data_IF_309300256362
#
_entry.id   IF_309300256362
#
_cell.length_a   1.000
_cell.length_b   1.000
_cell.length_c   1.000
_cell.angle_alpha   90.00
_cell.angle_beta   90.00
_cell.angle_gamma   90.00
#
_symmetry.space_group_name_H-M   'P 1'
#
loop_
_entity.id
_entity.type
_entity.pdbx_description
1 polymer ?
#
# COMPACT_ATOMS: atom_id res chain seq x y z
N UNK A 1 26.74 -18.86 2.94
CA UNK A 1 27.85 -18.41 3.08
C UNK A 1 27.32 -16.93 3.71
N UNK A 2 28.21 -16.14 4.52
CA UNK A 2 27.65 -14.87 5.46
C UNK A 2 27.23 -13.71 4.52
N UNK A 3 27.89 -13.59 3.32
CA UNK A 3 27.17 -12.71 2.30
C UNK A 3 25.70 -13.07 1.24
N UNK A 4 25.38 -13.66 1.27
CA UNK A 4 23.95 -14.83 0.61
C UNK A 4 23.94 -13.91 -0.91
N UNK A 5 25.17 -13.82 -1.32
CA UNK A 5 25.97 -13.80 -2.98
C UNK A 5 25.67 -14.86 -3.65
N UNK A 6 25.42 -14.87 -4.79
CA UNK A 6 26.22 -15.66 -5.75
C UNK A 6 27.23 -16.13 -5.99
N UNK A 7 27.86 -17.29 -6.31
CA UNK A 7 28.71 -17.16 -6.32
C UNK A 7 29.38 -18.21 -7.82
N UNK A 8 28.15 -17.95 -8.78
CA UNK A 8 28.29 -18.79 -10.65
C UNK A 8 27.10 -19.42 -10.24
N UNK A 9 26.51 -19.74 -11.90
CA UNK A 9 26.29 -21.38 -12.56
C UNK A 9 27.09 -22.10 -13.00
N UNK A 10 27.04 -23.25 -13.07
CA UNK A 10 27.84 -24.07 -13.23
C UNK A 10 27.36 -25.51 -14.59
N UNK A 11 27.74 -25.90 -15.34
CA UNK A 11 27.30 -26.80 -16.17
C UNK A 11 28.10 -28.01 -16.62
N UNK A 12 27.81 -28.93 -16.69
CA UNK A 12 28.32 -30.48 -16.71
C UNK A 12 27.50 -30.59 -18.11
N UNK A 13 28.73 -31.57 -19.08
CA UNK A 13 27.98 -32.48 -20.17
C UNK A 13 28.42 -33.58 -19.94
N UNK A 14 28.98 -33.88 -18.81
CA UNK A 14 29.70 -35.67 -18.78
C UNK A 14 29.25 -36.38 -17.47
N UNK A 15 27.60 -35.87 -17.04
CA UNK A 15 27.41 -36.54 -15.76
C UNK A 15 27.50 -35.64 -14.86
N UNK A 16 28.08 -34.74 -14.90
CA UNK A 16 29.01 -34.08 -13.81
C UNK A 16 30.54 -34.76 -13.17
N UNK A 17 31.16 -34.95 -14.04
CA UNK A 17 32.66 -35.52 -13.70
C UNK A 17 33.28 -34.22 -14.33
N UNK A 18 33.20 -33.23 -15.27
CA UNK A 18 33.53 -31.86 -15.14
C UNK A 18 32.89 -30.94 -15.30
N UNK A 19 33.11 -29.63 -14.82
CA UNK A 19 32.13 -28.67 -14.46
C UNK A 19 33.10 -27.52 -15.24
N UNK A 20 31.82 -26.45 -15.85
CA UNK A 20 32.37 -24.95 -16.04
C UNK A 20 31.80 -24.19 -15.82
N UNK A 21 32.12 -23.39 -15.33
CA UNK A 21 31.60 -22.03 -14.94
C UNK A 21 30.90 -21.23 -16.02
N UNK A 22 29.26 -21.21 -16.24
CA UNK A 22 28.86 -20.29 -17.09
C UNK A 22 28.30 -19.35 -16.54
N UNK A 23 28.26 -18.80 -15.68
CA UNK A 23 28.27 -17.06 -14.64
C UNK A 23 28.42 -17.52 -13.11
N UNK A 24 29.55 -16.91 -14.00
CA UNK A 24 30.66 -15.65 -12.87
C UNK A 24 29.96 -14.97 -12.43
N UNK A 25 29.81 -14.39 -10.47
CA UNK A 25 29.34 -14.05 -9.80
C UNK A 25 29.22 -12.41 -10.27
N UNK A 26 30.67 -11.29 -10.93
CA UNK A 26 31.20 -10.32 -10.96
C UNK A 26 30.72 -10.35 -12.73
N UNK A 27 30.47 -10.91 -13.93
CA UNK A 27 31.05 -10.62 -15.23
C UNK A 27 29.86 -10.20 -15.82
N UNK A 28 28.74 -10.04 -15.12
CA UNK A 28 27.40 -8.95 -16.30
C UNK A 28 27.06 -8.20 -15.36
N UNK A 29 27.16 -7.49 -14.81
CA UNK A 29 26.31 -6.40 -13.31
C UNK A 29 25.13 -6.60 -13.38
N UNK A 30 24.37 -7.87 -13.21
CA UNK A 30 23.26 -8.21 -12.95
C UNK A 30 23.64 -9.81 -12.16
N UNK A 31 23.19 -9.19 -10.49
CA UNK A 31 23.16 -10.80 -9.51
C UNK A 31 21.72 -11.15 -9.87
N UNK A 32 21.33 -12.03 -10.25
CA UNK A 32 19.65 -13.00 -10.03
C UNK A 32 19.42 -12.72 -8.83
N UNK A 33 20.08 -12.22 -7.47
CA UNK A 33 19.80 -12.21 -6.00
C UNK A 33 20.37 -11.25 -5.48
N UNK A 34 20.45 -9.89 -6.14
CA UNK A 34 20.88 -8.64 -6.27
C UNK A 34 20.38 -7.73 -4.78
N UNK A 35 21.29 -7.38 -3.95
CA UNK A 35 21.83 -5.90 -3.48
C UNK A 35 22.96 -5.98 -2.85
N UNK A 36 23.53 -5.32 -2.17
CA UNK A 36 24.60 -5.18 -1.40
C UNK A 36 24.28 -6.38 -0.28
N UNK A 37 23.48 -7.09 0.03
CA UNK A 37 23.31 -7.80 1.30
C UNK A 37 22.72 -9.49 0.53
N UNK A 38 22.47 -9.80 -1.04
CA UNK A 38 22.64 -10.84 -1.26
C UNK A 38 21.22 -12.01 -0.63
N UNK A 39 20.62 -12.13 -1.73
CA UNK A 39 19.29 -12.73 -1.12
C UNK A 39 19.35 -14.28 -1.54
N UNK A 40 20.44 -15.03 -2.19
CA UNK A 40 20.54 -15.99 -3.12
C UNK A 40 20.35 -17.29 -1.98
N UNK A 41 20.13 -17.20 -0.71
CA UNK A 41 20.28 -18.14 0.47
C UNK A 41 18.30 -18.34 0.46
N UNK A 42 17.61 -16.97 -0.02
CA UNK A 42 16.09 -17.54 0.28
C UNK A 42 16.01 -17.72 -1.25
N UNK A 43 15.97 -17.32 -2.43
CA UNK A 43 15.19 -17.00 -3.80
C UNK A 43 16.09 -17.78 -4.89
N UNK A 44 16.64 -18.58 -4.37
CA UNK A 44 17.51 -19.22 -5.89
C UNK A 44 17.06 -20.42 -6.24
N UNK A 45 16.51 -20.55 -7.72
CA UNK A 45 16.20 -22.08 -8.23
C UNK A 45 17.04 -21.83 -9.71
N UNK A 46 16.82 -22.98 -9.77
CA UNK A 46 17.66 -22.85 -11.83
C UNK A 46 16.62 -24.52 -12.33
N UNK A 47 16.37 -24.65 -13.23
CA UNK A 47 15.77 -26.02 -13.78
C UNK A 47 16.28 -25.98 -15.21
N UNK A 48 16.43 -26.81 -16.17
CA UNK A 48 16.78 -27.25 -17.49
C UNK A 48 15.36 -27.17 -17.93
N UNK A 49 15.93 -26.65 -19.78
CA UNK A 49 14.55 -26.49 -20.52
C UNK A 49 14.37 -27.96 -20.90
N UNK A 50 12.80 -28.31 -21.02
CA UNK A 50 13.01 -29.67 -21.67
C UNK A 50 13.34 -30.15 -22.96
N UNK A 51 14.02 -30.98 -23.55
CA UNK A 51 14.02 -31.32 -24.66
C UNK A 51 15.27 -29.96 -25.33
N UNK A 52 16.04 -29.39 -24.65
CA UNK A 52 17.41 -28.29 -24.87
C UNK A 52 17.99 -28.37 -23.71
N UNK A 53 19.09 -29.90 -23.54
CA UNK A 53 19.81 -29.97 -22.34
C UNK A 53 20.99 -28.97 -21.88
N UNK A 54 21.43 -27.71 -23.22
CA UNK A 54 22.25 -26.85 -23.43
C UNK A 54 21.65 -25.57 -23.32
N UNK A 55 20.20 -25.49 -22.52
CA UNK A 55 19.60 -24.38 -22.29
C UNK A 55 19.22 -24.29 -20.73
N UNK A 56 19.02 -23.51 -19.60
CA UNK A 56 18.56 -23.26 -18.71
C UNK A 56 17.81 -21.93 -18.25
N UNK A 57 16.57 -22.35 -17.10
CA UNK A 57 16.17 -21.18 -16.56
C UNK A 57 16.90 -21.07 -15.18
N UNK A 58 17.43 -19.61 -15.22
CA UNK A 58 17.49 -19.39 -13.61
C UNK A 58 16.93 -18.52 -12.82
N UNK A 59 16.56 -18.42 -11.95
CA UNK A 59 15.56 -17.57 -10.72
C UNK A 59 16.24 -17.17 -9.65
N UNK A 60 15.65 -15.93 -9.24
CA UNK A 60 15.97 -15.55 -7.87
C UNK A 60 14.83 -14.25 -7.82
N UNK A 61 15.68 -12.84 -7.75
CA UNK A 61 14.40 -11.77 -7.78
C UNK A 61 13.54 -11.65 -9.00
N UNK A 62 14.68 -11.96 -10.33
CA UNK A 62 13.81 -12.31 -11.74
C UNK A 62 14.63 -13.07 -11.94
N UNK A 63 13.53 -13.62 -13.42
CA UNK A 63 14.23 -14.48 -14.58
C UNK A 63 15.17 -14.38 -15.29
N UNK A 64 16.39 -15.84 -15.47
CA UNK A 64 17.02 -15.18 -16.53
C UNK A 64 17.26 -16.86 -17.07
N UNK A 65 17.59 -16.53 -18.62
CA UNK A 65 17.73 -17.56 -19.35
C UNK A 65 19.46 -17.45 -19.98
N UNK A 66 19.74 -18.91 -19.45
CA UNK A 66 21.41 -18.66 -20.60
C UNK A 66 21.12 -20.33 -21.90
N UNK A 67 21.54 -20.02 -22.94
CA UNK A 67 21.41 -20.67 -23.98
C UNK A 67 22.93 -20.95 -24.52
N UNK A 68 23.21 -22.00 -24.59
CA UNK A 68 24.79 -22.70 -25.15
C UNK A 68 24.82 -21.97 -26.30
N UNK A 69 25.71 -21.31 -26.84
CA UNK A 69 26.35 -20.66 -28.02
C UNK A 69 27.06 -22.14 -28.46
N UNK A 70 27.49 -21.89 -30.12
CA UNK A 70 28.27 -22.92 -30.64
C UNK A 70 29.67 -22.97 -30.00
N UNK A 71 30.09 -23.87 -29.52
CA UNK A 71 31.21 -23.63 -29.21
C UNK A 71 31.42 -25.39 -29.11
N UNK A 72 32.41 -26.32 -29.11
CA UNK A 72 33.00 -27.61 -29.69
C UNK A 72 33.59 -28.00 -28.39
N UNK A 73 34.10 -27.40 -27.37
CA UNK A 73 34.71 -27.85 -26.32
C UNK A 73 33.80 -27.39 -25.06
N UNK A 74 34.09 -28.21 -23.80
CA UNK A 74 33.43 -27.98 -22.54
C UNK A 74 34.47 -27.27 -21.88
N UNK A 75 35.35 -26.63 -22.43
CA UNK A 75 35.71 -25.21 -22.09
C UNK A 75 35.16 -24.35 -22.38
N UNK A 76 34.75 -24.26 -23.56
CA UNK A 76 33.81 -23.06 -24.23
C UNK A 76 32.57 -22.92 -23.66
N UNK A 77 32.18 -23.24 -22.59
CA UNK A 77 30.57 -23.52 -22.58
C UNK A 77 30.49 -21.63 -21.94
N UNK A 78 30.62 -20.96 -22.79
CA UNK A 78 30.00 -20.01 -23.31
C UNK A 78 28.80 -19.75 -23.65
N UNK A 79 28.03 -19.24 -22.99
CA UNK A 79 26.30 -19.09 -23.22
C UNK A 79 26.22 -17.47 -23.50
N UNK A 80 25.02 -17.50 -23.56
CA UNK A 80 24.29 -16.00 -23.59
C UNK A 80 23.08 -15.72 -22.44
N UNK A 81 23.34 -15.16 -21.30
CA UNK A 81 22.35 -14.87 -21.04
C UNK A 81 21.27 -13.72 -21.05
N UNK A 82 20.21 -13.76 -21.03
CA UNK A 82 19.50 -12.79 -20.95
C UNK A 82 18.39 -12.69 -20.19
N UNK A 83 18.05 -11.33 -19.24
CA UNK A 83 16.75 -11.29 -18.06
C UNK A 83 15.27 -11.23 -19.23
N UNK A 84 15.07 -12.50 -18.70
CA UNK A 84 13.21 -12.75 -19.20
C UNK A 84 12.20 -12.01 -18.56
N UNK A 85 12.29 -11.55 -17.59
CA UNK A 85 12.00 -11.18 -16.57
C UNK A 85 11.73 -9.85 -15.58
N UNK A 86 10.87 -9.24 -15.82
CA UNK A 86 11.11 -7.94 -14.59
C UNK A 86 9.91 -7.65 -14.07
N UNK A 87 10.46 -8.06 -12.60
CA UNK A 87 9.40 -7.52 -10.95
C UNK A 87 8.78 -6.30 -11.21
N UNK A 88 9.82 -5.33 -11.48
CA UNK A 88 8.92 -3.84 -10.90
C UNK A 88 8.36 -3.44 -12.71
N UNK A 89 8.14 -3.98 -12.93
CA UNK A 89 7.19 -4.16 -14.16
C UNK A 89 5.57 -4.02 -14.11
N UNK A 90 4.83 -3.46 -14.68
CA UNK A 90 3.49 -3.22 -14.18
C UNK A 90 2.69 -4.81 -14.23
N UNK A 91 2.14 -5.42 -13.36
CA UNK A 91 1.47 -7.25 -13.38
C UNK A 91 0.59 -7.31 -14.51
N UNK A 92 0.27 -6.58 -15.37
CA UNK A 92 -0.57 -6.65 -16.75
C UNK A 92 0.77 -6.90 -17.78
N UNK A 93 2.10 -6.87 -17.63
CA UNK A 93 2.98 -6.62 -18.90
C UNK A 93 3.48 -8.22 -18.75
N UNK A 94 3.46 -8.60 -19.94
CA UNK A 94 4.03 -9.90 -20.65
C UNK A 94 5.33 -10.40 -19.77
N UNK A 95 5.70 -9.68 -19.77
CA UNK A 95 7.68 -9.41 -18.72
C UNK A 95 7.22 -9.23 -17.71
N UNK A 96 6.43 -9.37 -17.00
CA UNK A 96 6.42 -8.95 -15.37
C UNK A 96 5.84 -11.03 -14.54
N UNK A 97 7.01 -11.05 -13.62
CA UNK A 97 6.82 -12.04 -12.79
C UNK A 97 6.77 -11.61 -11.69
N UNK A 98 6.13 -11.89 -10.68
CA UNK A 98 6.63 -11.46 -8.98
C UNK A 98 7.65 -12.00 -8.85
N UNK A 99 8.67 -11.09 -7.91
CA UNK A 99 9.96 -11.25 -7.40
C UNK A 99 9.85 -12.80 -6.61
N UNK A 100 11.62 -13.15 -6.33
CA UNK A 100 11.59 -13.79 -5.46
C UNK A 100 10.92 -15.54 -5.67
N UNK A 101 11.67 -15.65 -6.85
CA UNK A 101 11.28 -17.26 -7.23
C UNK A 101 12.44 -18.09 -6.73
N UNK A 102 11.19 -19.45 -6.03
CA UNK A 102 11.68 -20.17 -5.52
C UNK A 102 11.28 -21.44 -6.23
N UNK A 103 10.51 -21.73 -7.04
CA UNK A 103 10.07 -22.91 -7.85
C UNK A 103 9.96 -23.10 -9.22
N UNK A 104 10.36 -23.76 -9.99
CA UNK A 104 10.22 -24.38 -11.53
C UNK A 104 10.44 -25.05 -12.06
N UNK A 105 8.86 -25.64 -12.80
CA UNK A 105 8.11 -26.97 -13.17
C UNK A 105 7.98 -26.51 -14.60
N UNK A 106 7.99 -27.32 -15.70
CA UNK A 106 7.39 -27.54 -17.18
C UNK A 106 5.77 -28.45 -17.10
N UNK A 107 5.55 -28.36 -17.82
CA UNK A 107 4.43 -29.12 -18.00
C UNK A 107 4.26 -30.18 -19.40
N UNK A 108 3.84 -30.73 -19.60
CA UNK A 108 4.19 -31.92 -21.12
C UNK A 108 3.84 -31.08 -22.02
N UNK A 109 3.17 -29.44 -21.99
CA UNK A 109 3.20 -28.94 -23.04
C UNK A 109 4.35 -27.70 -23.77
N UNK A 110 5.53 -27.65 -22.57
CA UNK A 110 6.37 -27.13 -22.35
C UNK A 110 5.85 -25.62 -21.96
N UNK A 111 4.96 -25.38 -21.46
CA UNK A 111 5.09 -24.07 -20.71
C UNK A 111 5.52 -24.57 -18.97
N UNK A 112 6.18 -23.36 -18.66
CA UNK A 112 6.63 -22.85 -17.98
C UNK A 112 6.17 -22.21 -16.61
N UNK A 113 6.17 -23.09 -15.07
CA UNK A 113 5.45 -22.51 -14.19
C UNK A 113 6.28 -21.95 -13.04
N UNK A 114 6.05 -21.12 -12.52
CA UNK A 114 6.90 -20.40 -11.53
C UNK A 114 5.85 -20.33 -9.91
N UNK A 115 7.03 -20.79 -9.17
CA UNK A 115 6.15 -20.09 -7.81
C UNK A 115 7.07 -19.37 -7.16
N UNK A 116 6.95 -18.16 -6.85
CA UNK A 116 6.97 -16.97 -5.90
C UNK A 116 6.08 -16.08 -5.11
N UNK A 117 6.75 -15.38 -4.27
CA UNK A 117 6.18 -14.23 -3.09
C UNK A 117 5.07 -13.73 -3.61
N UNK A 118 4.44 -13.74 -4.67
CA UNK A 118 3.61 -13.30 -5.73
C UNK A 118 2.30 -14.66 -5.92
N UNK A 119 2.60 -15.49 -5.34
CA UNK A 119 1.92 -16.65 -6.39
C UNK A 119 2.33 -17.15 -7.15
N UNK A 120 2.00 -17.50 -8.28
CA UNK A 120 2.10 -18.49 -9.33
C UNK A 120 1.77 -17.91 -10.33
N UNK A 121 2.92 -17.85 -11.38
CA UNK A 121 3.22 -17.21 -13.27
C UNK A 121 3.46 -18.62 -13.80
N UNK A 122 2.93 -18.23 -15.08
CA UNK A 122 2.86 -19.20 -16.18
C UNK A 122 3.60 -18.60 -17.35
N UNK A 123 4.05 -19.00 -18.00
CA UNK A 123 5.05 -19.02 -20.23
C UNK A 123 4.04 -19.74 -20.81
N UNK A 124 3.86 -19.33 -21.75
CA UNK A 124 2.78 -19.42 -22.83
C UNK A 124 3.59 -20.78 -23.68
N UNK A 125 4.94 -20.30 -23.66
CA UNK A 125 5.41 -21.31 -24.54
C UNK A 125 7.17 -21.70 -23.58
N UNK A 126 7.82 -22.28 -24.09
CA UNK A 126 8.98 -23.04 -23.78
C UNK A 126 10.14 -21.69 -24.05
N UNK A 127 9.11 -21.10 -24.85
CA UNK A 127 10.53 -19.67 -25.25
C UNK A 127 10.23 -18.30 -24.65
N UNK A 128 9.75 -18.46 -22.97
CA UNK A 128 9.65 -17.69 -22.16
C UNK A 128 9.77 -16.43 -22.04
N UNK A 129 9.05 -15.90 -22.97
CA UNK A 129 8.95 -14.04 -23.32
C UNK A 129 7.54 -13.46 -22.77
N UNK A 130 6.80 -14.56 -22.85
CA UNK A 130 5.10 -13.86 -22.64
C UNK A 130 4.88 -14.57 -20.74
N UNK A 131 4.52 -14.05 -19.56
CA UNK A 131 4.25 -14.70 -18.34
C UNK A 131 2.79 -13.72 -18.27
N UNK A 132 2.02 -15.01 -17.59
CA UNK A 132 0.85 -14.31 -16.91
C UNK A 132 0.73 -14.90 -15.58
N UNK A 133 0.14 -14.06 -14.60
CA UNK A 133 0.23 -14.61 -13.24
C UNK A 133 -1.12 -15.44 -12.88
N UNK A 134 -1.27 -16.63 -12.80
CA UNK A 134 -2.12 -17.66 -12.68
C UNK A 134 -2.86 -17.71 -11.44
N UNK A 135 -2.82 -16.91 -10.22
CA UNK A 135 -3.27 -16.84 -9.16
C UNK A 135 -4.99 -16.89 -9.03
N UNK A 136 -5.54 -16.40 -9.83
CA UNK A 136 -6.94 -17.18 -10.06
C UNK A 136 -7.82 -18.12 -9.34
N UNK A 137 -8.57 -18.37 -7.90
CA UNK A 137 -8.45 -19.13 -7.40
C UNK A 137 -7.34 -19.73 -6.31
N UNK A 138 -6.75 -19.21 -6.46
CA UNK A 138 -5.73 -19.45 -5.25
C UNK A 138 -5.82 -18.65 -3.65
N UNK A 139 -6.50 -18.67 -2.95
CA UNK A 139 -6.80 -17.89 -1.79
C UNK A 139 -5.98 -17.89 -0.79
N UNK A 140 -4.58 -18.04 -0.89
CA UNK A 140 -3.60 -17.83 -0.20
C UNK A 140 -3.18 -16.47 -0.06
N UNK A 141 -3.02 -16.31 1.08
CA UNK A 141 -2.45 -14.60 1.80
C UNK A 141 -1.93 -14.76 3.41
N UNK A 142 -0.64 -14.82 3.35
CA UNK A 142 -0.08 -14.23 4.51
C UNK A 142 -0.05 -13.09 5.01
N UNK A 143 -0.90 -12.67 6.16
CA UNK A 143 -0.61 -11.21 6.75
C UNK A 143 -0.17 -11.43 7.67
N UNK A 144 0.67 -10.57 8.47
CA UNK A 144 1.35 -10.00 8.91
C UNK A 144 0.42 -8.69 10.15
N UNK A 145 -0.63 -8.23 9.57
CA UNK A 145 -1.50 -7.49 10.48
C UNK A 145 -2.60 -7.42 9.65
N UNK A 146 -3.14 -7.26 10.61
CA UNK A 146 -5.15 -7.29 10.03
C UNK A 146 -6.02 -6.27 10.43
N UNK A 147 -6.36 -5.42 9.99
CA UNK A 147 -7.74 -4.05 10.77
C UNK A 147 -8.85 -4.92 10.33
N UNK A 148 -10.04 -3.99 11.15
CA UNK A 148 -11.31 -3.44 10.50
C UNK A 148 -11.90 -2.49 11.35
N UNK A 149 -13.19 -2.26 10.34
CA UNK A 149 -13.36 -0.79 10.64
C UNK A 149 -14.85 -1.09 11.08
N UNK A 150 -15.46 0.23 11.34
CA UNK A 150 -17.22 -0.03 12.03
C UNK A 150 -17.93 -0.32 10.66
N UNK A 151 -18.20 -0.17 9.70
CA UNK A 151 -18.89 -0.31 8.54
C UNK A 151 -19.06 -1.82 8.09
N UNK A 152 -17.55 -2.72 8.47
CA UNK A 152 -17.29 -3.50 7.68
C UNK A 152 -16.10 -3.96 7.02
N UNK A 153 -15.58 -2.40 6.88
CA UNK A 153 -14.05 -2.72 6.06
C UNK A 153 -12.87 -4.16 6.79
N UNK A 154 -12.25 -3.94 5.68
CA UNK A 154 -10.96 -4.96 6.67
C UNK A 154 -9.85 -4.46 5.74
N UNK A 155 -8.74 -4.32 6.26
CA UNK A 155 -7.18 -3.93 5.80
C UNK A 155 -6.27 -5.13 6.23
N UNK A 156 -5.80 -5.87 5.42
CA UNK A 156 -4.11 -6.92 5.70
C UNK A 156 -3.03 -6.03 5.22
N UNK A 157 -2.30 -6.12 5.64
CA UNK A 157 -0.81 -6.07 5.01
C UNK A 157 0.03 -7.28 5.26
N UNK A 158 0.79 -7.67 3.79
CA UNK A 158 1.11 -8.87 3.72
C UNK A 158 2.44 -8.72 2.72
N UNK A 159 3.87 -9.27 3.57
CA UNK A 159 5.17 -8.80 2.78
C UNK A 159 5.00 -9.83 1.19
N UNK A 160 6.26 -8.55 0.95
CA UNK A 160 5.80 -9.11 -0.78
C UNK A 160 5.01 -8.31 -1.54
N UNK A 161 3.36 -8.44 -1.00
CA UNK A 161 2.45 -8.12 -1.08
C UNK A 161 1.25 -6.91 -0.93
N UNK A 162 2.30 -5.89 -0.30
CA UNK A 162 2.11 -4.64 0.03
C UNK A 162 0.29 -4.27 1.17
N UNK A 163 -0.29 -3.66 1.22
CA UNK A 163 -1.42 -3.76 1.91
C UNK A 163 -2.58 -3.95 0.84
N UNK A 164 -3.54 -4.58 1.55
CA UNK A 164 -5.28 -4.77 0.86
C UNK A 164 -6.12 -4.23 1.29
N UNK A 165 -6.96 -3.53 0.99
CA UNK A 165 -8.38 -3.17 1.73
C UNK A 165 -9.63 -3.54 0.55
N UNK A 166 -10.69 -3.55 1.30
CA UNK A 166 -11.94 -3.95 1.15
C UNK A 166 -13.04 -3.04 1.69
N UNK A 167 -13.64 -2.46 1.35
CA UNK A 167 -14.61 -1.24 1.86
C UNK A 167 -16.13 -1.84 1.80
N UNK A 168 -15.89 -2.88 1.80
CA UNK A 168 -17.50 -4.30 1.99
C UNK A 168 -18.17 -3.94 0.98
N UNK A 169 -18.67 -2.22 0.86
CA UNK A 169 -19.89 -1.80 -0.43
C UNK A 169 -19.77 -2.60 -1.73
N UNK A 170 -18.72 -3.38 -2.07
CA UNK A 170 -18.34 -3.55 -3.69
C UNK A 170 -19.59 -4.72 -3.78
N UNK A 171 -20.95 -4.73 -4.84
CA UNK A 171 -21.39 -5.97 -5.05
C UNK A 171 -20.90 -6.87 -5.25
N UNK A 172 -19.51 -7.15 -5.02
CA UNK A 172 -18.57 -8.59 -5.66
C UNK A 172 -18.10 -8.75 -4.32
N UNK A 173 -18.51 -7.78 -3.13
CA UNK A 173 -18.00 -8.56 -1.68
C UNK A 173 -17.07 -9.60 -1.24
N UNK A 174 -16.45 -9.51 -2.10
CA UNK A 174 -14.73 -10.50 -2.02
C UNK A 174 -13.29 -10.03 -2.87
N UNK A 175 -13.70 -8.59 -3.32
CA UNK A 175 -12.48 -8.20 -4.10
C UNK A 175 -11.71 -7.21 -3.05
N UNK A 176 -10.33 -7.50 -3.00
CA UNK A 176 -9.17 -6.68 -2.17
C UNK A 176 -8.70 -6.09 -2.83
N UNK A 177 -8.70 -4.48 -3.19
CA UNK A 177 -7.88 -3.61 -3.45
C UNK A 177 -6.24 -3.25 -2.97
N UNK A 178 -4.59 -3.81 -3.96
CA UNK A 178 -4.06 -2.93 -3.21
C UNK A 178 -4.18 -1.31 -3.24
N UNK A 179 -3.75 -1.40 -1.91
CA UNK A 179 -3.89 0.33 -1.73
C UNK A 179 -2.76 1.03 -1.42
N UNK A 180 -2.10 -0.16 -0.82
CA UNK A 180 -0.04 0.70 -0.68
C UNK A 180 0.50 -0.58 -0.99
N UNK A 181 2.17 -0.15 -1.63
CA UNK A 181 2.83 -1.18 -2.07
C UNK A 181 4.30 -1.32 -1.19
N UNK A 182 5.26 -2.15 -1.63
CA UNK A 182 6.10 -2.51 -0.56
C UNK A 182 6.00 -4.03 0.31
N UNK A 183 6.66 -4.07 1.24
CA UNK A 183 6.16 -5.19 1.96
C UNK A 183 4.76 -4.50 3.40
N UNK A 184 3.70 -4.95 3.00
CA UNK A 184 2.60 -4.55 4.11
C UNK A 184 2.82 -5.08 5.75
N UNK A 185 2.21 -4.35 6.56
CA UNK A 185 2.94 -5.15 7.98
C UNK A 185 1.83 -5.01 8.62
N UNK A 186 1.80 -4.68 9.69
CA UNK A 186 0.53 -3.91 10.57
C UNK A 186 0.26 -2.60 9.82
N UNK A 187 -1.40 -2.69 10.15
CA UNK A 187 -2.29 -2.29 9.60
C UNK A 187 -3.54 -1.82 10.94
N UNK A 188 -4.03 -0.57 10.82
CA UNK A 188 -5.26 0.24 11.79
C UNK A 188 -6.30 0.47 10.75
N UNK A 189 -7.85 0.49 11.37
CA UNK A 189 -8.96 1.08 10.68
C UNK A 189 -8.89 2.32 11.90
N UNK A 190 -9.45 3.26 11.88
CA UNK A 190 -10.33 4.59 12.22
C UNK A 190 -11.57 3.96 12.49
N UNK A 191 -12.01 3.46 13.80
CA UNK A 191 -13.59 3.94 14.01
C UNK A 191 -13.78 5.31 13.76
N UNK A 192 -13.31 6.12 14.61
CA UNK A 192 -14.38 7.52 14.35
C UNK A 192 -14.42 8.35 13.33
N UNK A 193 -12.92 7.86 12.73
CA UNK A 193 -12.93 8.36 10.85
C UNK A 193 -13.72 7.32 10.05
N UNK A 194 -15.19 6.77 10.57
CA UNK A 194 -15.87 6.26 9.94
C UNK A 194 -15.16 5.47 8.43
N UNK A 195 -14.51 4.51 9.12
CA UNK A 195 -13.76 3.82 8.31
C UNK A 195 -12.70 4.34 7.00
N UNK A 196 -13.00 5.55 7.07
CA UNK A 196 -12.11 6.30 5.82
C UNK A 196 -10.49 6.33 6.34
N UNK A 197 -9.76 6.93 7.64
CA UNK A 197 -8.98 6.83 8.35
C UNK A 197 -8.34 5.46 8.28
N UNK A 198 -7.20 5.12 7.34
CA UNK A 198 -6.42 4.06 7.91
C UNK A 198 -4.78 4.63 7.81
N UNK A 199 -4.46 3.70 8.46
CA UNK A 199 -2.54 3.53 8.82
C UNK A 199 -2.25 2.06 8.35
N UNK A 200 -0.86 2.17 7.57
CA UNK A 200 -0.15 0.90 7.23
C UNK A 200 1.27 1.42 7.86
N UNK A 201 2.01 0.31 7.89
CA UNK A 201 3.49 0.19 7.97
C UNK A 201 3.49 -0.75 6.85
N UNK A 202 5.37 -0.28 6.36
CA UNK A 202 5.95 -0.97 5.64
C UNK A 202 7.18 -1.07 6.30
N UNK A 203 8.21 -2.04 5.55
CA UNK A 203 9.74 -1.93 6.03
C UNK A 203 10.41 -0.77 6.33
N UNK A 204 11.32 -0.68 6.97
CA UNK A 204 12.21 0.43 7.99
C UNK A 204 11.16 1.27 8.59
N UNK A 205 10.44 0.98 9.05
CA UNK A 205 10.05 1.80 10.15
C UNK A 205 9.01 3.19 9.28
N UNK A 206 8.48 2.69 8.24
CA UNK A 206 8.23 3.69 7.43
C UNK A 206 6.14 3.48 7.51
N UNK A 207 5.73 4.69 8.29
CA UNK A 207 4.43 4.66 8.59
C UNK A 207 3.52 5.27 7.73
N UNK A 208 2.42 5.06 7.21
CA UNK A 208 1.33 5.80 6.59
C UNK A 208 0.24 6.32 6.87
N UNK A 209 -0.39 6.84 6.58
CA UNK A 209 -1.38 7.63 7.10
C UNK A 209 -2.18 7.94 5.65
N UNK A 210 -3.73 7.14 5.57
CA UNK A 210 -4.85 8.17 4.43
C UNK A 210 -5.56 8.50 5.52
N UNK A 211 -6.64 9.57 4.85
CA UNK A 211 -8.34 9.72 4.85
C UNK A 211 -9.27 9.92 4.14
N UNK A 212 -8.40 8.48 2.78
CA UNK A 212 -9.55 8.94 2.33
C UNK A 212 -9.65 6.83 1.70
N UNK A 213 -9.98 5.92 2.77
CA UNK A 213 -9.31 5.03 2.08
C UNK A 213 -8.73 3.72 1.50
N UNK A 214 -7.21 4.61 1.76
CA UNK A 214 -6.10 4.51 0.33
C UNK A 214 -6.07 5.18 -0.39
N UNK A 215 -6.85 5.64 -1.20
CA UNK A 215 -6.11 6.63 -2.20
C UNK A 215 -5.49 7.35 -2.43
N UNK A 216 -5.14 8.06 -1.58
CA UNK A 216 -4.06 8.97 -1.12
C UNK A 216 -3.18 8.60 0.12
N UNK A 217 -1.97 8.61 0.56
CA UNK A 217 -1.20 8.64 1.39
C UNK A 217 0.03 9.48 2.20
N UNK A 218 0.03 9.76 3.19
CA UNK A 218 1.43 11.07 3.90
C UNK A 218 1.69 10.08 4.55
N UNK A 219 2.77 10.62 4.52
CA UNK A 219 4.15 9.59 5.69
C UNK A 219 3.74 10.38 6.65
N UNK A 220 3.48 9.56 8.01
CA UNK A 220 3.78 10.10 9.04
C UNK A 220 4.79 10.35 9.62
N UNK A 221 5.56 11.35 9.81
CA UNK A 221 6.71 11.80 10.55
C UNK A 221 7.49 11.38 11.95
N UNK A 222 7.59 10.24 12.03
CA UNK A 222 8.27 9.69 12.78
C UNK A 222 9.85 9.85 13.36
N UNK A 223 10.20 10.18 14.66
CA UNK A 223 11.50 10.38 14.31
C UNK A 223 12.43 9.11 14.00
N UNK A 224 13.44 9.46 13.17
CA UNK A 224 14.59 8.75 12.63
C UNK A 224 14.66 7.56 13.24
N UNK A 225 14.28 6.78 13.00
CA UNK A 225 14.80 5.42 13.85
C UNK A 225 15.41 4.53 13.39
N UNK A 226 16.76 3.24 14.24
CA UNK A 226 17.08 2.72 13.31
C UNK A 226 15.83 1.70 12.92
N UNK A 227 15.75 1.05 11.72
CA UNK A 227 14.42 0.67 11.19
C UNK A 227 14.64 -0.94 11.61
N UNK A 228 13.62 -1.42 12.63
CA UNK A 228 13.40 -2.18 12.38
C UNK A 228 12.24 -3.05 10.81
N UNK A 229 12.88 -4.25 10.60
CA UNK A 229 12.21 -4.84 9.62
C UNK A 229 10.40 -4.56 9.57
N UNK A 230 9.77 -5.10 10.67
CA UNK A 230 8.81 -5.55 11.02
C UNK A 230 8.90 -4.20 12.28
N UNK A 231 6.97 -3.61 12.38
CA UNK A 231 6.82 -2.36 13.32
C UNK A 231 5.73 -2.63 13.73
N UNK A 232 5.32 -2.44 14.40
CA UNK A 232 3.77 -2.83 15.40
C UNK A 232 3.27 -1.78 15.48
N UNK A 233 2.16 -1.40 15.40
CA UNK A 233 1.47 -0.56 15.46
C UNK A 233 0.26 -0.46 16.37
N UNK A 234 -0.46 0.14 17.22
CA UNK A 234 -1.73 0.36 18.08
C UNK A 234 -2.53 1.75 17.72
N UNK A 235 -3.99 1.67 16.93
CA UNK A 235 -4.36 3.03 17.12
C UNK A 235 -5.51 2.63 18.27
N UNK A 236 -5.45 3.86 19.56
CA UNK A 236 -6.38 4.28 20.24
C UNK A 236 -7.30 4.98 20.07
N UNK A 237 -8.52 4.92 20.43
CA UNK A 237 -9.48 6.21 20.01
C UNK A 237 -10.43 5.94 21.26
N UNK A 238 -10.90 6.96 21.59
CA UNK A 238 -12.10 7.73 22.43
C UNK A 238 -12.90 8.57 22.02
N UNK A 239 -14.18 8.07 21.67
CA UNK A 239 -15.03 9.42 21.05
C UNK A 239 -15.96 10.02 22.39
N UNK A 240 -15.88 9.12 23.29
CA UNK A 240 -16.22 9.79 24.97
C UNK A 240 -15.47 10.25 26.55
N UNK A 241 -13.65 10.50 25.50
CA UNK A 241 -13.30 10.96 26.58
C UNK A 241 -13.40 12.03 27.06
N UNK A 242 -13.93 12.24 28.59
CA UNK A 242 -14.86 13.49 29.16
C UNK A 242 -13.21 14.44 29.71
N UNK A 243 -11.76 13.56 29.87
CA UNK A 243 -10.79 14.14 30.09
C UNK A 243 -10.08 14.60 28.34
N UNK A 244 -10.48 14.99 27.71
CA UNK A 244 -10.12 15.46 26.40
C UNK A 244 -10.28 16.67 26.38
N UNK A 245 -9.31 17.82 26.34
CA UNK A 245 -9.35 19.15 25.95
C UNK A 245 -9.60 19.06 24.44
N UNK A 246 -9.52 18.66 23.52
CA UNK A 246 -9.75 18.98 22.79
C UNK A 246 -10.95 19.31 21.70
N UNK A 247 -11.33 20.72 21.32
CA UNK A 247 -12.23 20.39 20.82
C UNK A 247 -12.67 21.56 19.95
N UNK A 248 -13.31 21.71 18.94
CA UNK A 248 -13.60 22.82 17.63
C UNK A 248 -14.55 23.92 18.07
N UNK A 249 -14.51 24.71 17.61
CA UNK A 249 -15.62 25.97 18.25
C UNK A 249 -16.24 26.14 16.74
N UNK A 250 -17.09 25.59 16.98
CA UNK A 250 -18.55 25.84 16.18
C UNK A 250 -19.37 27.30 16.26
N UNK A 251 -19.42 27.48 15.08
CA UNK A 251 -20.39 29.00 14.95
C UNK A 251 -21.13 28.70 13.70
N UNK A 252 -22.44 28.94 13.95
CA UNK A 252 -23.36 28.76 13.02
C UNK A 252 -23.50 29.98 12.27
N UNK A 253 -23.62 29.63 10.89
CA UNK A 253 -24.74 30.99 10.54
C UNK A 253 -25.81 30.73 10.47
N UNK A 254 -26.62 30.38 11.09
CA UNK A 254 -27.83 30.56 11.50
C UNK A 254 -28.51 29.95 12.63
N UNK A 255 -29.33 30.45 13.09
CA UNK A 255 -29.89 29.91 14.30
C UNK A 255 -30.17 28.41 13.87
N UNK A 256 -30.28 26.93 14.93
CA UNK A 256 -30.31 26.22 15.01
C UNK A 256 -30.77 25.81 16.60
N UNK A 257 -31.68 24.53 16.24
CA UNK A 257 -32.01 24.33 17.43
C UNK A 257 -31.54 22.86 18.17
N UNK A 258 -32.10 22.37 19.16
CA UNK A 258 -31.66 20.98 19.54
C UNK A 258 -32.32 20.07 18.96
N UNK A 259 -31.31 18.87 18.21
CA UNK A 259 -31.83 17.93 17.20
C UNK A 259 -31.08 18.29 16.03
N UNK A 260 -30.61 19.41 15.92
CA UNK A 260 -30.42 19.82 14.28
C UNK A 260 -29.09 19.30 14.24
N UNK A 261 -28.69 18.78 12.96
CA UNK A 261 -27.05 18.58 13.15
C UNK A 261 -26.59 19.37 12.39
N UNK A 262 -25.01 20.35 13.50
CA UNK A 262 -24.12 20.87 13.33
C UNK A 262 -22.58 19.93 12.55
N UNK A 263 -22.14 19.95 10.89
CA UNK A 263 -21.30 19.71 10.43
C UNK A 263 -19.90 20.71 10.77
N UNK A 264 -18.76 20.14 11.02
CA UNK A 264 -17.79 20.95 11.29
C UNK A 264 -16.17 19.42 11.10
N UNK A 265 -15.35 20.52 11.04
CA UNK A 265 -13.89 19.99 10.31
C UNK A 265 -13.20 19.60 11.57
N UNK A 266 -12.89 18.07 11.87
CA UNK A 266 -12.13 17.62 12.86
C UNK A 266 -10.13 18.09 12.94
N UNK A 267 -9.74 18.45 13.62
CA UNK A 267 -8.34 19.21 13.15
C UNK A 267 -7.41 17.30 13.26
N UNK A 268 -7.87 16.96 14.24
CA UNK A 268 -7.43 15.03 14.68
C UNK A 268 -7.57 14.18 13.33
N UNK A 269 -8.74 13.94 13.15
CA UNK A 269 -8.78 13.29 11.91
C UNK A 269 -8.85 13.73 10.57
N UNK A 270 -8.21 15.10 10.62
CA UNK A 270 -8.54 15.20 8.97
C UNK A 270 -9.71 15.25 8.09
N UNK A 271 -10.84 15.35 8.41
CA UNK A 271 -12.36 15.13 8.32
C UNK A 271 -13.47 15.72 8.64
N UNK A 272 -14.34 15.93 7.78
CA UNK A 272 -15.76 16.50 8.49
C UNK A 272 -16.56 15.73 9.28
N UNK A 273 -16.74 15.95 10.35
CA UNK A 273 -17.98 15.54 11.35
C UNK A 273 -19.31 15.88 11.59
N UNK A 274 -19.87 15.09 12.21
CA UNK A 274 -21.57 15.49 12.36
C UNK A 274 -21.99 15.58 13.87
N UNK A 275 -22.60 16.52 14.33
CA UNK A 275 -22.67 16.42 15.92
C UNK A 275 -24.14 16.92 16.19
N UNK A 276 -24.86 16.07 16.77
CA UNK A 276 -26.41 16.49 16.92
C UNK A 276 -26.51 17.11 18.11
N UNK A 277 -26.66 19.12 17.89
CA UNK A 277 -27.04 19.53 19.07
C UNK A 277 -28.08 18.84 20.19
N UNK A 278 -27.36 19.48 21.84
CA UNK A 278 -27.89 19.64 22.67
C UNK A 278 -28.78 20.38 22.99
N UNK A 279 -28.45 21.97 22.78
CA UNK A 279 -28.81 23.07 23.23
C UNK A 279 -29.21 24.19 21.84
N UNK A 280 -29.88 24.64 22.07
CA UNK A 280 -29.96 25.89 20.80
C UNK A 280 -28.77 26.89 20.45
N UNK A 281 -28.52 27.22 19.19
CA UNK A 281 -27.66 28.32 19.05
C UNK A 281 -28.65 29.28 18.40
N UNK A 282 -28.36 30.44 18.69
CA UNK A 282 -29.21 31.65 18.70
C UNK A 282 -27.90 32.58 17.95
N UNK A 283 -28.07 32.65 16.45
CA UNK A 283 -28.06 33.98 15.29
C UNK A 283 -28.65 35.06 15.28
N UNK A 284 -28.46 36.05 16.13
CA UNK A 284 -29.09 37.68 15.78
C UNK A 284 -28.17 38.24 14.64
N UNK A 285 -29.08 38.50 13.75
CA UNK A 285 -28.87 39.64 12.27
C UNK A 285 -29.01 40.93 13.01
N UNK A 286 -28.59 42.26 12.62
CA UNK A 286 -28.86 43.20 12.19
C UNK A 286 -30.06 43.55 11.20
N UNK A 287 -30.96 44.49 11.40
CA UNK A 287 -31.90 44.36 10.29
C UNK A 287 -31.81 46.08 9.75
N UNK A 288 -31.73 46.30 8.53
CA UNK A 288 -31.59 47.53 8.02
C UNK A 288 -32.43 47.67 6.94
N UNK A 289 -34.05 48.47 7.38
CA UNK A 289 -34.50 49.38 6.26
C UNK A 289 -34.35 50.19 5.65
N UNK A 290 -33.49 50.11 4.41
CA UNK A 290 -33.25 51.12 3.31
C UNK A 290 -34.33 51.88 2.99
N UNK A 291 -34.26 53.51 2.89
CA UNK A 291 -34.94 54.44 2.78
C UNK A 291 -35.69 54.81 1.18
N UNK A 292 -34.39 54.15 0.50
CA UNK A 292 -34.65 54.07 -1.26
C UNK A 292 -34.21 52.71 -1.22
N UNK A 293 -34.11 52.53 -2.67
CA UNK A 293 -33.31 51.26 -3.45
C UNK A 293 -31.64 51.23 -3.52
N UNK A 294 -31.36 50.22 -2.70
CA UNK A 294 -30.11 49.99 -2.72
C UNK A 294 -29.09 49.28 -3.15
N UNK A 295 -28.13 49.22 -3.81
CA UNK A 295 -27.43 48.13 -4.33
C UNK A 295 -26.42 47.74 -3.62
N UNK A 296 -26.05 46.53 -3.26
CA UNK A 296 -25.36 45.66 -2.35
C UNK A 296 -24.20 45.06 -3.63
N UNK A 297 -22.48 45.75 -3.18
CA UNK A 297 -21.51 45.08 -4.06
C UNK A 297 -21.70 43.97 -4.58
N UNK A 298 -21.76 43.97 -5.31
CA UNK A 298 -22.05 42.23 -6.44
C UNK A 298 -23.28 41.82 -6.53
N UNK A 299 -24.24 42.54 -6.72
CA UNK A 299 -25.60 41.74 -6.59
C UNK A 299 -26.65 42.99 -7.21
N UNK A 300 -27.83 42.42 -7.09
CA UNK A 300 -28.97 43.01 -7.83
C UNK A 300 -29.96 44.22 -6.84
N UNK A 301 -30.04 45.03 -6.77
CA UNK A 301 -30.68 46.66 -6.28
C UNK A 301 -31.64 45.56 -5.63
N UNK A 302 -31.95 46.15 -4.47
CA UNK A 302 -32.93 45.86 -3.05
C UNK A 302 -33.81 46.99 -2.65
N UNK A 303 -34.96 46.01 -3.33
CA UNK A 303 -36.59 47.68 -3.08
C UNK A 303 -36.14 48.19 -2.20
N UNK A 304 -36.61 49.38 -1.84
CA UNK A 304 -36.35 50.60 -1.08
C UNK A 304 -37.51 50.24 0.03
N UNK A 305 -37.53 49.94 1.51
CA UNK A 305 -38.44 49.37 2.56
C UNK A 305 -38.45 48.31 2.67
N UNK A 306 -38.00 47.53 1.85
CA UNK A 306 -37.76 46.11 2.67
C UNK A 306 -36.62 45.64 3.51
N UNK A 307 -36.74 45.73 4.77
CA UNK A 307 -35.77 44.88 5.61
C UNK A 307 -34.75 43.88 4.81
N UNK A 308 -33.65 44.09 4.89
CA UNK A 308 -32.57 42.51 4.89
C UNK A 308 -31.65 42.37 5.62
N UNK A 309 -31.39 41.20 5.66
CA UNK A 309 -30.33 40.73 7.21
C UNK A 309 -29.32 41.27 6.70
N UNK A 310 -28.16 41.53 7.89
CA UNK A 310 -26.77 42.53 7.45
C UNK A 310 -25.93 41.55 8.42
N UNK A 311 -24.89 41.35 8.74
CA UNK A 311 -24.39 41.06 9.23
C UNK A 311 -24.47 40.65 10.73
N UNK A 312 -24.52 39.26 11.28
CA UNK A 312 -24.83 38.89 12.38
C UNK A 312 -23.91 39.77 13.77
N UNK A 313 -24.81 40.36 14.77
CA UNK A 313 -24.53 41.09 15.32
C UNK A 313 -24.25 39.98 17.11
N UNK A 314 -24.82 39.41 16.94
CA UNK A 314 -24.68 37.98 18.19
C UNK A 314 -24.30 36.65 17.62
N UNK A 315 -23.57 35.94 18.05
CA UNK A 315 -23.82 34.57 17.55
C UNK A 315 -23.33 33.53 18.73
N UNK A 316 -24.30 32.70 19.33
CA UNK A 316 -23.90 31.66 20.09
C UNK A 316 -22.68 30.83 19.46
N UNK A 317 -21.91 30.17 20.28
CA UNK A 317 -21.11 29.62 20.43
C UNK A 317 -20.72 27.97 20.93
N UNK A 318 -20.86 26.81 19.96
CA UNK A 318 -20.62 25.73 21.02
C UNK A 318 -18.97 25.10 20.53
N UNK A 319 -18.17 24.75 21.72
CA UNK A 319 -17.44 23.67 21.65
C UNK A 319 -17.80 22.40 21.38
N UNK A 320 -17.39 21.84 20.32
CA UNK A 320 -17.75 20.31 19.33
C UNK A 320 -16.60 19.95 20.21
N UNK A 321 -16.65 18.48 20.08
CA UNK A 321 -15.73 17.04 20.74
C UNK A 321 -14.40 17.25 19.67
N UNK A 322 -13.20 17.55 19.39
CA UNK A 322 -12.50 17.09 18.49
C UNK A 322 -11.89 15.51 18.91
N UNK A 323 -12.57 13.96 18.64
CA UNK A 323 -12.35 13.34 19.48
C UNK A 323 -10.75 12.65 18.87
N UNK A 324 -10.17 12.20 20.45
CA UNK A 324 -8.52 11.91 20.70
C UNK A 324 -8.63 10.92 19.78
N UNK A 325 -7.76 10.82 19.11
CA UNK A 325 -6.99 9.84 17.99
C UNK A 325 -5.30 9.63 18.62
N UNK A 326 -4.75 8.57 19.64
CA UNK A 326 -3.54 8.32 19.81
C UNK A 326 -2.88 7.02 18.70
N UNK A 327 -1.78 7.36 18.48
CA UNK A 327 -1.19 6.13 17.58
C UNK A 327 -0.14 5.42 18.31
N UNK A 328 0.04 4.44 18.61
CA UNK A 328 1.21 3.82 19.39
C UNK A 328 1.66 3.41 18.17
N UNK A 329 3.41 3.81 18.28
CA UNK A 329 4.17 2.67 16.74
C UNK A 329 5.63 2.37 17.71
N UNK A 330 6.34 1.18 17.54
CA UNK A 330 7.25 1.04 17.64
C UNK A 330 8.38 0.90 16.07
N UNK A 331 9.47 1.89 16.88
CA UNK A 331 10.33 1.86 15.76
C UNK A 331 12.10 1.76 16.73
N UNK A 332 12.54 1.04 16.00
CA UNK A 332 13.72 0.02 16.48
C UNK A 332 13.71 -0.77 18.07
N UNK A 333 14.12 0.17 19.03
CA UNK A 333 14.14 0.39 20.91
C UNK A 333 12.97 0.48 21.34
N UNK A 334 12.07 1.73 20.84
CA UNK A 334 11.50 2.50 21.56
C UNK A 334 10.05 2.29 21.23
N UNK A 335 8.85 3.34 21.88
CA UNK A 335 7.75 3.27 21.53
C UNK A 335 7.29 4.23 21.59
N UNK A 336 6.89 4.97 20.48
CA UNK A 336 6.43 6.59 20.47
C UNK A 336 4.58 6.42 20.08
N UNK A 337 4.38 7.48 20.88
CA UNK A 337 2.69 7.92 20.86
C UNK A 337 2.55 9.33 20.14
N UNK A 338 1.70 9.38 19.23
CA UNK A 338 1.16 10.41 18.91
C UNK A 338 0.03 11.26 19.37
#
# INVERSE_FOLDING_TARGET
>A
ESSGLMRGVWYSEDHGQNWYKIAPASTFGWTPCTSANGQCYYDMVIDAVPGHPDHCIFGGIDLYRWEKTEGTSASDADGQWEKISNWSSNPNSPIYVHADNHWLTWDSSGALYIGNDGGMSKSFTSDTQFFTVINKGYNATQFYGIGYGPNGETIGGAQDNGTSYNDHTSTSGKSYAKVNGGDGFEVEISFMGNGEVIYSTIYGGALYRSSDKGLNWQTVDAPAAGSCFYNAIRLFEDDNDLNSKDSVQFIPDSSMSVGDVAEYYSETLNLPLSYTLTQDLTVTFSSVTPATDSVLPNFDTIPGGVPYLYNPIAQDTINLPDPKQSLFATMGDQVYIT
#
